data_IF_932206985467
#
_entry.id   IF_932206985467
#
_cell.length_a   1.000
_cell.length_b   1.000
_cell.length_c   1.000
_cell.angle_alpha   90.00
_cell.angle_beta   90.00
_cell.angle_gamma   90.00
#
_symmetry.space_group_name_H-M   'P 1'
#
loop_
_entity.id
_entity.type
_entity.pdbx_description
1 polymer ?
#
# COMPACT_ATOMS: atom_id res chain seq x y z
N UNK A 1 24.37 0.21 1.12
CA UNK A 1 24.06 0.19 2.41
C UNK A 1 22.86 1.31 2.61
N UNK A 2 21.78 0.47 3.17
CA UNK A 2 20.61 1.51 3.94
C UNK A 2 20.24 0.88 5.52
N UNK A 3 19.76 1.83 6.54
CA UNK A 3 19.80 1.49 7.71
C UNK A 3 18.18 0.56 7.95
N UNK A 4 18.35 -0.58 8.14
CA UNK A 4 16.95 -1.66 8.17
C UNK A 4 16.46 -1.30 9.73
N UNK A 5 16.92 -1.01 10.63
CA UNK A 5 16.78 -1.05 12.19
C UNK A 5 16.38 0.10 12.11
N UNK A 6 15.45 0.37 13.55
CA UNK A 6 14.83 1.38 13.68
C UNK A 6 14.69 1.37 15.46
N UNK A 7 15.05 2.88 16.23
CA UNK A 7 15.10 3.23 17.75
C UNK A 7 13.72 3.39 17.63
N UNK A 8 12.79 2.46 17.27
CA UNK A 8 11.06 2.63 17.47
C UNK A 8 10.35 1.64 18.28
N UNK A 9 9.59 2.14 19.09
CA UNK A 9 8.91 0.83 19.37
C UNK A 9 7.86 -0.02 18.24
N UNK A 10 7.11 1.22 17.37
CA UNK A 10 6.12 0.42 16.48
C UNK A 10 6.93 0.41 15.31
N UNK A 11 6.71 -0.95 15.10
CA UNK A 11 7.45 -2.01 14.00
C UNK A 11 7.42 -3.38 14.45
N UNK A 12 8.17 -4.16 13.21
CA UNK A 12 8.33 -5.52 13.59
C UNK A 12 9.79 -5.68 14.23
N UNK A 13 9.35 -6.72 15.26
CA UNK A 13 10.65 -6.74 15.91
C UNK A 13 11.65 -7.78 15.49
N UNK A 14 12.84 -7.32 15.68
CA UNK A 14 13.81 -8.25 15.14
C UNK A 14 13.77 -9.61 16.00
N UNK A 15 13.59 -11.03 15.76
CA UNK A 15 13.61 -12.24 16.31
C UNK A 15 14.60 -12.78 16.12
N UNK A 16 15.95 -11.98 16.92
CA UNK A 16 17.61 -12.45 17.63
C UNK A 16 17.41 -12.12 19.04
N UNK A 17 18.76 -12.47 19.53
CA UNK A 17 18.64 -12.09 20.86
C UNK A 17 20.28 -12.27 21.32
N UNK A 18 21.08 -11.10 21.80
CA UNK A 18 22.61 -10.91 22.05
C UNK A 18 23.01 -11.67 23.47
N UNK A 19 23.51 -12.74 23.04
CA UNK A 19 24.34 -13.56 24.09
C UNK A 19 25.78 -13.30 24.31
N UNK A 20 26.37 -12.89 25.67
CA UNK A 20 27.55 -12.70 25.65
C UNK A 20 28.75 -13.73 25.27
N UNK A 21 28.16 -14.84 25.29
CA UNK A 21 29.31 -16.11 24.77
C UNK A 21 28.99 -16.42 23.34
N UNK A 22 27.72 -16.67 22.73
CA UNK A 22 27.47 -16.98 21.34
C UNK A 22 27.10 -15.73 20.49
N UNK A 23 27.10 -14.30 20.79
CA UNK A 23 26.94 -13.31 19.58
C UNK A 23 25.34 -13.31 19.67
N UNK A 24 25.49 -12.85 18.59
CA UNK A 24 23.74 -12.76 17.85
C UNK A 24 23.09 -13.39 17.26
N UNK A 25 22.55 -14.33 18.16
CA UNK A 25 21.83 -16.09 17.88
C UNK A 25 20.12 -15.53 17.81
N UNK A 26 19.40 -16.12 16.40
CA UNK A 26 18.31 -16.08 16.32
C UNK A 26 17.70 -16.88 17.03
N UNK A 27 16.02 -16.79 17.14
CA UNK A 27 14.80 -17.23 18.02
C UNK A 27 14.63 -18.21 16.85
N UNK A 28 14.26 -19.34 17.83
CA UNK A 28 13.72 -20.64 17.64
C UNK A 28 12.46 -20.47 16.66
N UNK A 29 12.10 -21.39 15.81
CA UNK A 29 11.08 -20.79 15.30
C UNK A 29 9.69 -21.37 16.12
N UNK A 30 9.39 -22.17 16.97
CA UNK A 30 8.58 -22.27 18.34
C UNK A 30 8.34 -21.38 19.35
N UNK A 31 9.13 -20.30 19.40
CA UNK A 31 9.52 -18.91 20.08
C UNK A 31 8.49 -17.66 18.41
N UNK A 32 8.22 -17.82 17.85
CA UNK A 32 7.61 -17.08 16.86
C UNK A 32 5.94 -17.08 17.16
N UNK A 33 5.48 -16.37 16.35
CA UNK A 33 6.07 -14.87 16.37
C UNK A 33 6.53 -14.02 17.39
N UNK A 34 7.51 -13.19 17.31
CA UNK A 34 7.77 -12.27 18.92
C UNK A 34 7.12 -11.31 18.72
N UNK A 35 5.92 -11.31 19.85
CA UNK A 35 5.01 -9.93 19.72
C UNK A 35 5.93 -9.00 20.72
N UNK A 36 5.72 -7.94 20.30
CA UNK A 36 5.86 -6.32 21.01
C UNK A 36 5.15 -6.09 22.98
N UNK A 37 5.91 -6.31 23.85
CA UNK A 37 5.19 -6.05 24.76
C UNK A 37 4.45 -4.76 25.23
N UNK A 38 3.66 -5.02 25.90
CA UNK A 38 2.18 -3.87 25.94
C UNK A 38 2.68 -3.25 26.72
N UNK A 39 2.46 -1.68 26.51
CA UNK A 39 3.08 -0.49 27.10
C UNK A 39 2.52 0.38 27.46
N UNK A 40 2.40 1.18 28.56
CA UNK A 40 1.43 2.26 28.43
C UNK A 40 2.21 3.86 28.27
N UNK A 41 3.65 3.74 28.18
CA UNK A 41 4.21 4.80 27.28
C UNK A 41 5.65 4.47 26.16
N UNK A 42 5.50 4.56 24.99
CA UNK A 42 6.85 4.85 24.05
C UNK A 42 7.09 5.41 23.62
N UNK A 43 7.53 6.64 23.77
CA UNK A 43 8.35 8.01 23.61
C UNK A 43 9.90 7.65 23.46
N UNK A 44 10.47 8.02 22.07
CA UNK A 44 11.84 8.07 21.86
C UNK A 44 12.65 8.65 23.39
N UNK A 45 13.75 7.87 23.66
CA UNK A 45 14.49 8.13 24.59
C UNK A 45 15.57 9.36 24.68
N UNK A 46 15.88 10.21 25.27
CA UNK A 46 17.05 11.31 25.41
C UNK A 46 18.44 10.72 24.94
N UNK A 47 18.30 9.51 25.11
CA UNK A 47 19.97 8.58 24.79
C UNK A 47 19.49 8.15 23.60
N UNK A 48 18.78 8.08 22.49
CA UNK A 48 18.63 7.88 21.44
C UNK A 48 18.53 5.81 21.30
N UNK A 49 18.38 5.10 22.67
CA UNK A 49 18.17 4.15 22.52
C UNK A 49 16.77 3.94 22.11
N UNK A 50 16.23 2.62 21.97
CA UNK A 50 14.88 2.06 21.89
C UNK A 50 13.93 1.66 22.84
N UNK A 51 12.82 3.03 22.92
CA UNK A 51 12.27 2.54 23.91
C UNK A 51 11.86 1.17 24.80
N UNK A 52 12.00 0.27 23.36
CA UNK A 52 11.99 -1.55 24.35
C UNK A 52 13.09 -1.58 25.28
N UNK A 53 14.45 -1.20 25.14
CA UNK A 53 15.48 -1.05 26.17
C UNK A 53 15.12 -1.13 27.39
N UNK A 54 14.33 -0.12 27.79
CA UNK A 54 13.42 -0.08 29.19
C UNK A 54 12.62 -1.44 29.86
N UNK A 55 12.19 -2.02 29.16
CA UNK A 55 11.42 -2.93 29.27
C UNK A 55 12.05 -4.06 29.93
N UNK A 56 12.67 -4.01 30.92
CA UNK A 56 13.61 -5.56 31.49
C UNK A 56 13.16 -6.81 31.35
N UNK A 57 11.81 -6.81 31.41
CA UNK A 57 11.24 -8.24 31.71
C UNK A 57 10.85 -8.84 30.57
N UNK A 58 10.64 -8.12 28.91
CA UNK A 58 10.56 -7.99 27.83
C UNK A 58 12.21 -8.45 27.20
N UNK A 59 12.97 -7.71 27.59
CA UNK A 59 14.40 -7.84 26.50
C UNK A 59 15.09 -8.93 27.45
N UNK A 60 14.99 -9.12 28.91
CA UNK A 60 16.16 -10.07 29.47
C UNK A 60 15.18 -11.63 29.19
N UNK A 61 16.25 -12.45 28.85
CA UNK A 61 15.53 -13.46 28.27
C UNK A 61 17.59 -14.84 28.55
N UNK A 62 16.75 -15.96 28.01
CA UNK A 62 17.74 -16.91 27.74
C UNK A 62 18.40 -17.21 26.23
N UNK A 63 19.56 -17.53 26.07
CA UNK A 63 19.76 -17.88 25.03
C UNK A 63 19.52 -19.22 24.55
N UNK A 64 18.75 -19.16 23.47
CA UNK A 64 18.21 -20.29 22.50
C UNK A 64 19.76 -21.20 22.31
N UNK A 65 20.63 -20.59 22.04
CA UNK A 65 21.94 -21.63 21.81
C UNK A 65 22.25 -22.11 23.02
N UNK A 66 22.64 -21.50 24.06
CA UNK A 66 23.67 -22.01 25.25
C UNK A 66 22.72 -22.01 26.61
N UNK A 67 21.39 -21.38 26.67
CA UNK A 67 20.53 -21.05 27.77
C UNK A 67 21.35 -20.58 28.73
N UNK A 68 22.05 -19.90 28.53
CA UNK A 68 23.06 -18.35 29.42
C UNK A 68 21.65 -17.51 29.11
N UNK A 69 22.21 -16.83 30.07
CA UNK A 69 21.45 -15.18 30.10
C UNK A 69 22.08 -14.40 28.69
N UNK A 70 20.79 -14.10 28.27
CA UNK A 70 20.90 -12.91 27.13
C UNK A 70 19.88 -11.92 26.75
N UNK A 71 20.49 -10.89 26.12
CA UNK A 71 19.12 -9.65 25.84
C UNK A 71 18.25 -9.76 24.34
N UNK A 72 17.37 -9.96 24.56
CA UNK A 72 16.85 -9.47 22.73
C UNK A 72 17.09 -8.03 22.21
N UNK A 73 17.17 -8.43 21.04
CA UNK A 73 16.67 -7.01 20.20
C UNK A 73 16.37 -6.18 20.79
N UNK A 74 16.48 -5.18 20.85
CA UNK A 74 15.39 -4.01 20.80
C UNK A 74 14.71 -2.83 19.83
N UNK A 75 16.15 -3.00 18.75
CA UNK A 75 15.29 -2.28 17.34
C UNK A 75 14.73 -3.04 16.90
N UNK A 76 14.06 -2.33 16.07
CA UNK A 76 12.85 -2.83 15.37
C UNK A 76 12.42 -2.74 14.13
N UNK A 77 12.49 -3.26 12.64
CA UNK A 77 12.19 -3.37 11.40
C UNK A 77 10.99 -2.24 11.46
N UNK A 78 11.28 -1.37 9.95
CA UNK A 78 10.52 -0.19 9.60
C UNK A 78 8.74 -1.05 9.18
N UNK A 79 8.01 -0.20 9.43
CA UNK A 79 6.58 -0.76 8.53
C UNK A 79 7.18 -1.52 7.44
N UNK A 80 7.83 -1.14 6.72
CA UNK A 80 8.42 -1.28 5.29
C UNK A 80 8.74 -2.84 5.36
N UNK A 81 9.39 -3.40 6.13
CA UNK A 81 9.08 -5.23 6.13
C UNK A 81 7.97 -5.83 5.89
N UNK A 82 7.12 -5.16 6.56
CA UNK A 82 5.86 -5.97 6.96
C UNK A 82 5.30 -5.68 5.49
N UNK A 83 5.17 -4.35 5.16
CA UNK A 83 4.80 -4.14 3.56
C UNK A 83 5.51 -4.85 2.25
N UNK A 84 5.84 -5.50 2.58
CA UNK A 84 7.34 -5.95 1.93
C UNK A 84 6.55 -7.25 1.02
N UNK A 85 5.59 -7.82 1.44
CA UNK A 85 5.33 -9.08 0.80
C UNK A 85 4.00 -9.42 1.34
N UNK A 86 2.96 -8.01 1.45
CA UNK A 86 1.87 -8.65 1.03
C UNK A 86 0.95 -8.70 0.18
N UNK A 87 1.59 -8.30 -1.23
CA UNK A 87 0.57 -8.76 -2.07
C UNK A 87 1.17 -10.66 -2.02
N UNK A 88 2.60 -11.08 -1.78
CA UNK A 88 2.31 -12.37 -1.49
C UNK A 88 1.18 -13.52 -1.19
N UNK A 89 0.87 -12.53 0.18
CA UNK A 89 0.23 -13.18 1.19
C UNK A 89 -1.33 -12.52 0.53
N UNK A 90 -1.31 -12.12 -0.37
CA UNK A 90 -3.26 -11.98 -1.45
C UNK A 90 -3.21 -12.81 -1.76
N UNK A 91 -2.23 -13.17 -2.38
CA UNK A 91 -2.47 -14.69 -3.52
C UNK A 91 -2.95 -15.99 -2.60
N UNK A 92 -3.10 -16.17 -1.52
CA UNK A 92 -3.16 -16.71 -0.51
C UNK A 92 -3.51 -16.72 0.90
N UNK A 93 -4.72 -15.84 1.30
CA UNK A 93 -5.03 -14.87 2.40
C UNK A 93 -5.10 -16.03 3.56
N UNK A 94 -5.76 -16.94 3.35
CA UNK A 94 -5.96 -18.20 4.51
C UNK A 94 -5.08 -19.11 4.38
N UNK A 95 -4.12 -19.33 4.15
CA UNK A 95 -3.10 -20.31 4.36
C UNK A 95 -2.37 -20.13 5.65
N UNK A 96 -2.56 -20.96 6.79
CA UNK A 96 -1.73 -21.14 7.72
C UNK A 96 -0.58 -21.97 7.74
N UNK A 97 -0.68 -22.56 6.67
CA UNK A 97 1.03 -23.10 7.13
C UNK A 97 2.03 -22.64 6.29
N UNK A 98 1.70 -21.56 5.37
CA UNK A 98 2.95 -20.75 4.37
C UNK A 98 2.47 -19.39 4.48
N UNK A 99 3.14 -18.96 3.67
CA UNK A 99 2.91 -17.26 3.10
C UNK A 99 1.85 -17.39 2.08
N UNK A 100 2.10 -18.65 0.83
CA UNK A 100 0.92 -18.62 0.13
C UNK A 100 1.37 -19.94 -0.19
N UNK A 101 0.53 -20.58 -0.77
CA UNK A 101 0.71 -22.05 -1.65
C UNK A 101 1.21 -21.83 -2.71
N UNK A 102 2.50 -22.50 -2.87
CA UNK A 102 3.29 -23.14 -4.33
C UNK A 102 2.36 -22.73 -5.78
N UNK A 103 1.23 -23.38 -5.73
CA UNK A 103 0.29 -23.30 -7.07
C UNK A 103 -0.47 -21.49 -6.86
N UNK A 104 -0.67 -21.15 -5.33
CA UNK A 104 -1.20 -20.22 -6.02
C UNK A 104 0.01 -18.65 -6.50
N UNK A 105 0.69 -18.54 -5.83
CA UNK A 105 2.27 -18.31 -5.82
C UNK A 105 2.73 -18.04 -7.92
N UNK A 106 2.80 -19.05 -8.49
CA UNK A 106 2.74 -19.58 -9.34
C UNK A 106 1.69 -19.11 -10.35
N UNK A 107 0.27 -19.43 -9.79
CA UNK A 107 -0.68 -18.61 -10.74
C UNK A 107 -0.57 -16.58 -10.95
N UNK A 108 -0.57 -16.32 -9.70
CA UNK A 108 -0.89 -15.20 -9.50
C UNK A 108 0.49 -13.80 -9.63
N UNK A 109 1.76 -15.13 -9.36
CA UNK A 109 2.78 -13.65 -9.56
C UNK A 109 3.69 -14.25 -11.07
N UNK A 110 4.48 -12.65 -11.44
CA UNK A 110 4.07 -11.53 -10.81
C UNK A 110 3.18 -10.74 -11.27
N UNK A 111 2.55 -9.72 -10.58
CA UNK A 111 1.98 -8.39 -10.42
C UNK A 111 1.70 -8.15 -11.99
N UNK A 112 0.45 -8.05 -12.18
CA UNK A 112 0.42 -7.67 -13.89
C UNK A 112 0.92 -6.01 -13.86
N UNK A 113 0.11 -5.32 -12.72
CA UNK A 113 0.31 -3.65 -12.64
C UNK A 113 0.21 -3.23 -11.09
N UNK A 114 1.27 -2.37 -11.15
CA UNK A 114 1.26 -2.18 -9.78
C UNK A 114 0.98 -0.71 -9.84
N UNK A 115 -0.14 0.10 -8.88
CA UNK A 115 -0.10 1.40 -9.14
C UNK A 115 0.18 1.60 -7.86
N UNK A 116 0.93 3.22 -7.38
CA UNK A 116 1.43 3.13 -6.15
C UNK A 116 1.93 5.18 -6.22
N UNK A 117 2.11 5.56 -5.60
CA UNK A 117 2.84 7.05 -5.36
C UNK A 117 4.13 7.07 -5.64
N UNK A 118 4.42 8.37 -6.14
CA UNK A 118 6.21 8.40 -6.29
C UNK A 118 7.36 7.68 -5.50
N UNK A 119 6.75 8.77 -4.28
CA UNK A 119 7.56 8.69 -2.77
C UNK A 119 7.86 7.57 -2.50
N UNK A 120 7.22 6.03 -3.07
CA UNK A 120 7.58 4.82 -2.67
C UNK A 120 8.71 4.22 -3.57
N UNK A 121 9.30 5.03 -4.57
CA UNK A 121 10.58 4.28 -4.91
C UNK A 121 11.35 3.74 -4.43
N UNK A 122 11.94 4.49 -3.49
CA UNK A 122 13.15 4.49 -2.63
C UNK A 122 12.54 4.28 -0.73
N UNK A 123 10.95 3.76 -0.60
CA UNK A 123 10.62 3.33 0.89
C UNK A 123 10.15 1.71 -0.15
N UNK A 124 8.34 1.30 -0.09
CA UNK A 124 8.11 0.12 -0.26
C UNK A 124 8.64 -0.71 -1.28
N UNK A 125 8.91 0.08 -2.76
CA UNK A 125 9.40 -0.37 -3.64
C UNK A 125 10.69 -0.78 -3.68
N UNK A 126 11.49 -0.27 -2.80
CA UNK A 126 12.73 -0.94 -2.67
C UNK A 126 12.65 -2.46 -1.84
N UNK A 127 12.08 -1.92 -0.97
CA UNK A 127 12.09 -3.16 0.39
C UNK A 127 11.62 -4.62 -0.63
N UNK A 128 10.15 -3.87 -0.94
CA UNK A 128 9.42 -5.18 -1.71
C UNK A 128 10.36 -5.86 -2.24
N UNK A 129 11.24 -5.60 -3.26
CA UNK A 129 11.83 -5.92 -4.49
C UNK A 129 12.89 -6.66 -3.88
N UNK A 130 13.73 -6.12 -3.06
CA UNK A 130 14.68 -7.09 -2.12
C UNK A 130 14.03 -7.76 -1.78
N UNK A 131 13.07 -8.04 -0.99
CA UNK A 131 12.40 -9.54 -0.19
C UNK A 131 11.78 -9.82 -0.94
N UNK A 132 11.48 -9.82 -2.58
CA UNK A 132 10.97 -10.95 -2.79
C UNK A 132 12.15 -11.58 -3.72
N UNK A 133 12.95 -10.85 -3.82
CA UNK A 133 15.07 -11.44 -4.62
C UNK A 133 15.22 -12.18 -3.53
N UNK A 134 15.04 -12.14 -2.61
CA UNK A 134 15.97 -13.20 -0.98
C UNK A 134 14.62 -14.02 -1.74
N UNK A 135 13.05 -14.13 -1.24
CA UNK A 135 12.29 -15.17 -1.20
C UNK A 135 12.70 -16.14 -2.86
N UNK A 136 12.90 -15.58 -3.60
CA UNK A 136 13.21 -16.25 -4.78
C UNK A 136 14.37 -17.23 -4.64
N UNK A 137 15.35 -16.19 -4.59
CA UNK A 137 16.29 -17.31 -3.96
C UNK A 137 16.99 -18.38 -3.53
N UNK A 138 15.76 -18.25 -1.91
CA UNK A 138 15.69 -19.47 -1.21
C UNK A 138 14.10 -20.46 -1.73
N UNK A 139 13.70 -19.99 -2.63
CA UNK A 139 13.17 -20.68 -3.33
C UNK A 139 11.37 -21.04 -3.01
N UNK A 140 10.91 -19.95 -2.24
CA UNK A 140 9.46 -19.68 -1.94
C UNK A 140 9.03 -18.68 -3.04
N UNK A 141 9.32 -18.19 -3.54
CA UNK A 141 8.63 -17.21 -4.64
C UNK A 141 9.30 -17.69 -6.34
N UNK A 142 7.80 -18.03 -7.24
CA UNK A 142 8.20 -18.88 -8.41
C UNK A 142 9.32 -17.54 -9.49
N UNK A 143 9.21 -16.25 -8.73
CA UNK A 143 9.80 -15.34 -9.58
C UNK A 143 10.34 -14.14 -8.99
N UNK A 144 12.17 -14.07 -9.42
CA UNK A 144 12.32 -12.64 -9.34
C UNK A 144 12.13 -11.46 -9.33
N UNK A 145 11.69 -11.06 -10.57
CA UNK A 145 10.67 -9.77 -10.36
C UNK A 145 9.28 -9.82 -9.98
N UNK A 146 9.05 -8.68 -8.95
CA UNK A 146 7.98 -8.71 -8.55
C UNK A 146 6.69 -8.44 -8.91
N UNK A 147 6.54 -7.17 -9.98
CA UNK A 147 5.83 -6.26 -10.74
C UNK A 147 6.41 -5.97 -12.54
N UNK A 148 5.54 -6.89 -13.44
CA UNK A 148 5.63 -6.71 -14.45
C UNK A 148 5.87 -5.27 -15.18
N UNK A 149 4.49 -4.69 -14.35
CA UNK A 149 4.64 -2.74 -14.93
C UNK A 149 4.24 -2.22 -13.78
N UNK A 150 4.56 -1.00 -13.98
CA UNK A 150 4.51 -0.13 -12.66
C UNK A 150 4.48 1.44 -12.93
N UNK A 151 3.02 1.33 -12.40
CA UNK A 151 3.06 3.19 -12.69
C UNK A 151 2.39 4.00 -11.63
N UNK A 152 3.25 5.02 -11.25
CA UNK A 152 3.18 6.51 -10.49
C UNK A 152 1.90 6.99 -11.03
N UNK A 153 1.15 7.22 -9.96
CA UNK A 153 -0.05 8.35 -10.20
C UNK A 153 0.51 9.58 -9.57
N UNK A 154 0.22 10.57 -10.04
CA UNK A 154 0.11 11.85 -9.60
C UNK A 154 -0.05 11.93 -7.88
N UNK A 155 -0.41 13.34 -7.37
CA UNK A 155 -0.45 13.66 -6.07
C UNK A 155 -1.71 14.77 -6.47
N UNK A 156 -2.44 14.43 -5.68
CA UNK A 156 -3.75 15.43 -5.72
C UNK A 156 -3.44 16.96 -4.53
N UNK A 157 -3.34 18.03 -5.09
CA UNK A 157 -3.03 18.66 -3.87
C UNK A 157 -4.26 19.80 -3.65
N UNK A 158 -3.90 20.42 -2.55
CA UNK A 158 -4.83 21.31 -1.40
C UNK A 158 -5.60 22.60 -3.13
N UNK A 159 -6.47 23.07 -2.91
CA UNK A 159 -7.22 24.05 -3.99
C UNK A 159 -5.93 25.35 -4.00
N UNK A 160 -5.29 25.24 -3.19
CA UNK A 160 -3.54 26.44 -3.38
C UNK A 160 -2.52 25.91 -4.22
N UNK A 161 -3.02 24.90 -4.81
CA UNK A 161 -2.02 23.91 -5.12
C UNK A 161 -0.95 23.70 -4.36
N UNK A 162 -0.68 23.62 -3.42
CA UNK A 162 0.24 23.04 -2.46
C UNK A 162 0.08 21.53 -2.01
N UNK A 163 0.88 20.80 -1.45
CA UNK A 163 0.70 19.46 -1.05
C UNK A 163 -0.02 19.45 0.16
N UNK A 164 -1.00 19.25 0.71
CA UNK A 164 -1.99 19.02 1.92
C UNK A 164 -1.11 18.31 3.13
N UNK A 165 -1.40 19.01 3.81
CA UNK A 165 -0.94 18.88 5.34
C UNK A 165 -1.90 19.52 6.18
N UNK A 166 -1.75 18.75 7.56
CA UNK A 166 -2.46 19.29 8.80
C UNK A 166 -1.96 20.06 9.01
N UNK A 167 -0.88 20.53 9.14
CA UNK A 167 -0.50 21.76 9.63
C UNK A 167 -0.71 23.32 8.78
N UNK A 168 -1.05 23.23 7.42
CA UNK A 168 -1.48 23.95 6.88
C UNK A 168 -2.73 24.20 6.54
N UNK A 169 -3.64 23.73 6.56
CA UNK A 169 -4.68 23.44 6.94
C UNK A 169 -5.75 23.25 5.55
N UNK A 170 -5.32 22.99 4.56
CA UNK A 170 -5.56 22.72 2.93
C UNK A 170 -5.82 21.39 3.06
N UNK A 171 -6.31 20.70 3.86
CA UNK A 171 -6.40 19.12 3.74
C UNK A 171 -8.05 19.13 3.42
N UNK A 172 -8.18 17.86 2.35
CA UNK A 172 -9.31 18.04 1.73
C UNK A 172 -9.89 16.02 2.51
N UNK A 173 -11.17 16.11 2.82
CA UNK A 173 -11.53 14.91 3.86
C UNK A 173 -12.22 14.24 2.67
N UNK A 174 -11.64 13.25 2.09
CA UNK A 174 -12.98 12.52 1.40
C UNK A 174 -14.47 12.03 2.00
N UNK A 175 -14.48 12.01 3.25
CA UNK A 175 -15.58 11.85 4.12
C UNK A 175 -16.86 13.24 3.68
N UNK A 176 -16.05 14.29 3.78
CA UNK A 176 -16.76 15.42 3.86
C UNK A 176 -16.96 15.76 2.17
N UNK A 177 -16.73 15.46 0.99
CA UNK A 177 -16.74 14.90 0.14
C UNK A 177 -17.89 14.56 -0.50
N UNK A 178 -17.71 13.29 0.07
CA UNK A 178 -18.95 12.11 -0.03
C UNK A 178 -19.74 12.66 0.40
N UNK A 179 -20.12 13.51 1.10
CA UNK A 179 -21.26 13.68 1.75
C UNK A 179 -22.17 14.91 1.27
N UNK A 180 -21.19 15.66 0.74
CA UNK A 180 -21.48 16.92 -0.13
C UNK A 180 -21.82 16.25 -1.76
N UNK A 181 -21.40 15.42 -2.34
CA UNK A 181 -21.61 14.77 -3.76
C UNK A 181 -22.01 14.06 -4.46
N UNK A 182 -21.80 12.95 -3.21
CA UNK A 182 -21.91 11.37 -3.62
C UNK A 182 -20.54 10.68 -3.44
N UNK A 183 -20.60 9.62 -3.35
CA UNK A 183 -19.55 8.60 -3.36
C UNK A 183 -18.74 8.93 -5.41
N UNK A 184 -19.94 8.47 -5.89
CA UNK A 184 -19.77 7.95 -7.57
C UNK A 184 -19.18 9.15 -8.29
N UNK A 185 -19.58 10.87 -7.76
CA UNK A 185 -19.08 12.07 -8.38
C UNK A 185 -17.83 12.43 -7.91
N UNK A 186 -17.45 12.17 -6.81
CA UNK A 186 -16.13 11.94 -5.81
C UNK A 186 -15.26 10.71 -6.86
N UNK A 187 -15.54 10.03 -6.99
CA UNK A 187 -14.55 8.50 -7.70
C UNK A 187 -14.44 8.59 -9.13
N UNK A 188 -15.40 9.59 -10.04
CA UNK A 188 -15.67 10.14 -10.84
C UNK A 188 -14.55 11.56 -11.67
N UNK A 189 -14.65 12.22 -10.00
CA UNK A 189 -13.66 13.47 -10.36
C UNK A 189 -12.51 13.13 -10.06
N UNK A 190 -11.92 12.29 -9.45
CA UNK A 190 -10.42 11.66 -9.05
C UNK A 190 -9.63 11.05 -10.45
N UNK A 191 -10.55 10.41 -11.07
CA UNK A 191 -9.99 9.99 -12.63
C UNK A 191 -10.31 11.21 -13.84
N UNK A 192 -11.10 12.07 -13.24
CA UNK A 192 -11.43 13.01 -14.57
C UNK A 192 -10.95 14.29 -14.10
N UNK A 193 -10.03 14.43 -13.04
CA UNK A 193 -9.36 16.03 -12.84
C UNK A 193 -8.07 16.54 -13.60
N UNK A 194 -7.40 14.91 -14.43
CA UNK A 194 -6.48 15.45 -14.67
C UNK A 194 -5.47 14.06 -15.29
N UNK A 195 -4.62 14.48 -16.16
CA UNK A 195 -3.67 13.13 -16.54
C UNK A 195 -3.19 12.34 -14.99
N UNK A 196 -3.12 10.97 -15.15
CA UNK A 196 -2.90 9.74 -14.22
C UNK A 196 -1.68 10.40 -13.15
N UNK A 197 -0.56 10.38 -13.91
CA UNK A 197 0.41 10.82 -13.63
C UNK A 197 1.16 12.43 -13.09
N UNK A 198 -0.06 13.61 -13.17
CA UNK A 198 0.42 14.50 -12.77
C UNK A 198 -0.30 14.85 -11.41
N UNK A 199 0.85 16.17 -10.73
CA UNK A 199 0.19 16.45 -9.53
C UNK A 199 -0.84 17.75 -10.02
N UNK A 200 -2.20 17.83 -9.36
CA UNK A 200 -3.34 18.43 -10.32
C UNK A 200 -4.24 18.91 -8.50
N UNK A 201 -4.35 19.93 -8.69
CA UNK A 201 -4.61 20.53 -7.40
C UNK A 201 -6.62 20.47 -7.61
N UNK A 202 -7.11 20.26 -6.10
CA UNK A 202 -8.36 19.95 -5.99
C UNK A 202 -9.23 20.82 -6.31
N UNK A 203 -10.14 21.05 -7.02
CA UNK A 203 -11.15 21.74 -7.30
C UNK A 203 -12.95 21.42 -7.00
N UNK A 204 -12.87 21.92 -6.09
CA UNK A 204 -14.41 21.95 -5.45
C UNK A 204 -16.04 21.87 -6.68
N UNK A 205 -15.52 22.81 -7.47
CA UNK A 205 -16.31 23.43 -8.77
C UNK A 205 -16.34 22.26 -9.52
N UNK A 206 -15.09 21.75 -9.65
CA UNK A 206 -14.81 20.52 -10.87
C UNK A 206 -15.58 19.03 -10.27
N UNK A 207 -15.47 19.22 -8.97
CA UNK A 207 -16.14 18.19 -8.34
C UNK A 207 -17.72 17.73 -8.49
N UNK A 208 -18.29 19.05 -8.73
CA UNK A 208 -19.86 19.80 -9.03
C UNK A 208 -20.40 19.21 -10.01
N UNK A 209 -19.61 19.49 -10.88
CA UNK A 209 -19.46 19.66 -12.52
C UNK A 209 -19.70 17.81 -12.97
N UNK A 210 -18.90 16.98 -12.04
CA UNK A 210 -19.30 15.77 -12.31
C UNK A 210 -20.18 14.70 -11.51
N UNK A 211 -20.86 15.59 -10.55
CA UNK A 211 -22.30 14.94 -9.89
C UNK A 211 -23.08 15.63 -10.88
N UNK A 212 -23.10 17.10 -11.38
CA UNK A 212 -24.36 17.04 -12.35
C UNK A 212 -23.99 16.11 -13.77
N UNK A 213 -23.14 15.50 -14.16
CA UNK A 213 -22.73 14.63 -15.31
C UNK A 213 -23.71 13.33 -14.89
N UNK A 214 -23.36 12.93 -14.05
CA UNK A 214 -23.99 11.73 -12.77
C UNK A 214 -25.62 11.86 -13.12
N UNK A 215 -25.96 12.73 -12.39
CA UNK A 215 -27.66 12.92 -12.41
C UNK A 215 -27.92 13.13 -13.68
N UNK A 216 -27.38 13.70 -14.64
CA UNK A 216 -28.13 13.85 -16.30
C UNK A 216 -28.21 12.76 -17.27
N UNK A 217 -27.07 11.53 -16.70
CA UNK A 217 -27.37 10.24 -17.35
C UNK A 217 -28.01 9.10 -16.18
N UNK A 218 -28.35 9.70 -15.01
CA UNK A 218 -29.58 8.96 -14.56
C UNK A 218 -30.81 9.34 -14.98
N UNK A 219 -30.80 10.30 -15.45
CA UNK A 219 -32.51 10.81 -16.03
C UNK A 219 -32.41 10.19 -17.38
N UNK A 220 -31.63 9.69 -18.17
CA UNK A 220 -32.06 9.15 -19.40
C UNK A 220 -32.80 8.23 -19.08
N UNK A 221 -33.29 7.01 -17.97
CA UNK A 221 -33.92 6.14 -17.81
C UNK A 221 -35.42 6.47 -18.28
N UNK A 222 -35.62 7.61 -17.74
CA UNK A 222 -36.70 8.33 -18.36
C UNK A 222 -37.08 8.86 -19.60
N UNK A 223 -36.47 8.52 -20.48
CA UNK A 223 -36.26 8.79 -21.99
C UNK A 223 -36.25 6.89 -22.26
N UNK A 224 -36.66 6.32 -21.90
CA UNK A 224 -36.22 5.01 -22.41
C UNK A 224 -37.49 4.96 -23.54
N UNK A 225 -37.60 4.47 -24.99
CA UNK A 225 -38.53 4.17 -25.34
C UNK A 225 -38.61 2.62 -25.51
N UNK A 226 -39.24 1.88 -26.02
CA UNK A 226 -39.69 0.33 -26.11
C UNK A 226 -38.54 -0.28 -27.55
N UNK A 227 -38.53 0.75 -28.25
CA UNK A 227 -37.73 0.72 -29.10
C UNK A 227 -36.21 -0.30 -28.95
N UNK A 228 -36.23 -1.85 -30.41
CA UNK A 228 -34.77 -2.27 -30.12
C UNK A 228 -33.91 -1.57 -31.09
N UNK A 229 -32.93 -1.66 -30.52
CA UNK A 229 -31.42 -0.97 -31.21
C UNK A 229 -30.85 0.19 -31.51
N UNK A 230 -30.23 0.53 -32.15
CA UNK A 230 -29.35 1.68 -32.38
C UNK A 230 -29.82 2.33 -33.53
N UNK A 231 -30.01 3.89 -33.76
CA UNK A 231 -30.53 4.95 -34.65
C UNK A 231 -29.39 4.80 -35.80
N UNK A 232 -29.12 5.03 -37.00
CA UNK A 232 -28.42 4.53 -38.19
C UNK A 232 -27.14 5.98 -38.07
N UNK A 233 -27.70 7.11 -37.59
CA UNK A 233 -27.06 8.67 -37.06
C UNK A 233 -25.98 8.69 -35.86
N UNK A 234 -26.92 7.66 -34.84
CA UNK A 234 -25.83 7.43 -33.83
C UNK A 234 -24.91 6.55 -33.70
N UNK A 235 -24.90 5.51 -34.56
CA UNK A 235 -23.91 4.56 -34.99
C UNK A 235 -22.32 4.63 -34.94
N UNK A 236 -21.78 5.73 -35.73
CA UNK A 236 -20.58 5.59 -36.13
C UNK A 236 -20.05 6.27 -34.71
N UNK A 237 -21.11 7.21 -33.98
CA UNK A 237 -20.72 7.97 -32.78
C UNK A 237 -20.18 7.36 -31.79
N UNK A 238 -21.12 6.02 -31.58
CA UNK A 238 -21.46 5.04 -30.33
C UNK A 238 -20.48 4.40 -30.33
N UNK A 239 -19.79 3.59 -31.88
CA UNK A 239 -19.11 3.00 -31.81
C UNK A 239 -17.30 3.28 -31.63
N UNK A 240 -17.29 4.36 -32.10
CA UNK A 240 -16.18 5.40 -31.93
C UNK A 240 -15.76 6.00 -30.24
N UNK A 241 -16.86 6.17 -29.56
CA UNK A 241 -16.57 6.58 -28.23
C UNK A 241 -16.31 4.92 -27.57
N UNK A 242 -17.12 3.79 -27.74
CA UNK A 242 -16.77 2.41 -27.57
C UNK A 242 -15.15 2.30 -27.50
N UNK A 243 -14.73 2.63 -28.55
CA UNK A 243 -13.20 2.30 -29.35
C UNK A 243 -11.93 3.75 -28.51
N UNK A 244 -12.56 4.72 -28.28
CA UNK A 244 -11.75 5.69 -27.80
C UNK A 244 -11.82 5.32 -26.21
N UNK A 245 -12.90 4.89 -25.46
CA UNK A 245 -12.97 4.55 -23.96
C UNK A 245 -12.10 3.52 -23.70
N UNK A 246 -12.42 2.36 -24.64
CA UNK A 246 -11.56 1.26 -24.25
C UNK A 246 -10.06 1.56 -24.00
N UNK A 247 -9.55 2.37 -25.40
CA UNK A 247 -7.65 2.71 -25.20
C UNK A 247 -7.36 3.36 -24.56
N UNK A 248 -8.40 4.59 -24.14
CA UNK A 248 -8.07 5.31 -23.07
C UNK A 248 -8.01 4.66 -21.55
N UNK A 249 -8.54 3.54 -21.39
CA UNK A 249 -8.76 2.72 -19.82
C UNK A 249 -7.31 1.87 -19.92
N UNK A 250 -6.79 1.38 -21.16
CA UNK A 250 -5.50 0.42 -21.26
C UNK A 250 -4.45 1.26 -21.20
N UNK A 251 -4.62 2.75 -21.58
CA UNK A 251 -3.48 4.14 -20.97
C UNK A 251 -3.57 4.70 -19.40
N UNK A 252 -4.85 4.77 -18.80
CA UNK A 252 -5.12 5.58 -17.88
C UNK A 252 -5.30 6.91 -18.28
N UNK A 253 -6.06 7.20 -19.63
CA UNK A 253 -6.17 8.32 -19.98
C UNK A 253 -7.71 8.97 -19.86
N UNK A 254 -8.14 8.84 -18.43
CA UNK A 254 -9.10 8.90 -18.22
C UNK A 254 -9.90 10.95 -18.68
N UNK A 255 -9.17 11.18 -18.48
CA UNK A 255 -9.96 12.79 -18.49
C UNK A 255 -9.73 13.30 -19.84
#
# INVERSE_FOLDING_TARGET
DWVFARQRYWGEPIPSVHCPHCGMVPLDEKDLPLLLPEVENYEPTETGESPLAKMTDWVNCKCPKCGGEAKRETDTMPQWAGSSWYFLRYCDPHNDEALASPEALKYWMPVDWYNGGMEHTTLHLLYSRFWNLFLHDIGVCPVAEPYKKRTSHGMVLGEDGQKMSKSRGNVINPDDVVDQIGADAFRMYEMFMGAFDQAIPWSTTGARGCRKFIERVWRLQEMLADDEGMSDDLKASVHLTIKKVSEDFDTLKFN
#
